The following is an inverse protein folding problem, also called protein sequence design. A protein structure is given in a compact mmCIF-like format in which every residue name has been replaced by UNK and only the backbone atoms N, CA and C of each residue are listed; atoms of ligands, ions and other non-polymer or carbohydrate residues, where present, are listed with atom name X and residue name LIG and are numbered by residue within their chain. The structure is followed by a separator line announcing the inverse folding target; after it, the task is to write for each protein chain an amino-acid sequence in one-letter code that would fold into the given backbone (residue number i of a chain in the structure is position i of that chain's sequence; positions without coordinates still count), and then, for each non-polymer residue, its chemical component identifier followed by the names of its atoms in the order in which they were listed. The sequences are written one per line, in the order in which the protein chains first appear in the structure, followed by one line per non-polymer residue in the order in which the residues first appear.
data_IF_198623437630
#
_entry.id   IF_198623437630
#
_cell.length_a   1.000
_cell.length_b   1.000
_cell.length_c   1.000
_cell.angle_alpha   90.00
_cell.angle_beta   90.00
_cell.angle_gamma   90.00
#
_symmetry.space_group_name_H-M   'P 1'
#
loop_
_entity.id
_entity.type
_entity.pdbx_description
1 polymer ?
#
# COMPACT_ATOMS: atom_id res chain seq x y z
N UNK A 1 1.60 -24.93 -73.56
CA UNK A 1 1.70 -24.21 -72.23
C UNK A 1 3.08 -23.44 -71.77
N UNK A 2 3.00 -21.92 -71.47
CA UNK A 2 2.42 -21.08 -70.45
C UNK A 2 3.14 -21.55 -69.29
N UNK A 3 4.30 -20.48 -68.65
CA UNK A 3 4.11 -19.43 -68.46
C UNK A 3 5.95 -18.90 -67.65
N UNK A 4 6.27 -17.59 -68.07
CA UNK A 4 6.93 -16.86 -67.17
C UNK A 4 7.46 -17.05 -66.02
N UNK A 5 8.64 -16.75 -65.73
CA UNK A 5 9.25 -15.97 -64.38
C UNK A 5 10.49 -15.42 -64.26
N UNK A 6 9.77 -13.59 -64.19
CA UNK A 6 11.04 -12.75 -64.07
C UNK A 6 11.77 -12.73 -62.78
N UNK A 7 12.93 -13.01 -63.15
CA UNK A 7 13.57 -12.43 -61.72
C UNK A 7 13.72 -11.18 -62.00
N UNK A 8 13.18 -10.77 -60.08
CA UNK A 8 13.04 -9.33 -59.78
C UNK A 8 14.77 -8.93 -59.49
N UNK A 9 14.83 -7.63 -59.88
CA UNK A 9 15.60 -6.93 -59.10
C UNK A 9 15.12 -6.15 -58.23
N UNK A 10 15.04 -6.24 -56.70
CA UNK A 10 14.71 -5.49 -55.88
C UNK A 10 15.23 -3.83 -55.44
N UNK A 11 15.24 -2.74 -55.41
CA UNK A 11 15.75 -1.47 -55.12
C UNK A 11 16.05 -1.16 -53.80
N UNK A 12 17.00 -0.42 -53.92
CA UNK A 12 17.74 0.29 -52.37
C UNK A 12 16.74 1.17 -51.96
N UNK A 13 16.24 0.98 -50.81
CA UNK A 13 15.13 1.74 -49.88
C UNK A 13 15.71 2.10 -49.07
N UNK A 14 15.80 3.75 -49.69
CA UNK A 14 16.26 4.58 -48.38
C UNK A 14 15.82 4.44 -46.99
N UNK A 15 16.51 4.05 -46.08
CA UNK A 15 16.51 4.01 -44.43
C UNK A 15 16.24 5.56 -44.09
N UNK A 16 14.81 6.61 -43.64
CA UNK A 16 14.91 7.58 -43.08
C UNK A 16 14.68 8.02 -41.96
N UNK A 17 16.32 7.73 -41.25
CA UNK A 17 16.08 7.73 -39.79
C UNK A 17 15.95 9.19 -39.43
N UNK A 18 14.37 8.76 -38.67
CA UNK A 18 13.49 10.11 -37.98
C UNK A 18 14.45 9.79 -36.69
N UNK A 19 15.19 11.02 -36.56
CA UNK A 19 16.03 11.62 -35.25
C UNK A 19 14.58 11.81 -34.41
N UNK A 20 14.62 10.93 -33.44
CA UNK A 20 13.34 10.79 -32.54
C UNK A 20 14.26 11.63 -31.28
N UNK A 21 14.68 12.84 -31.22
CA UNK A 21 14.74 13.64 -30.39
C UNK A 21 13.93 13.50 -29.38
N UNK A 22 14.43 12.51 -28.37
CA UNK A 22 14.33 12.53 -26.93
C UNK A 22 14.53 14.09 -25.94
N UNK A 23 13.24 14.85 -26.23
CA UNK A 23 13.10 15.39 -25.28
C UNK A 23 13.24 14.84 -24.11
N UNK A 24 14.76 15.17 -23.61
CA UNK A 24 14.99 15.38 -21.81
C UNK A 24 14.04 16.23 -21.46
N UNK A 25 12.74 16.63 -21.09
CA UNK A 25 12.41 17.69 -20.31
C UNK A 25 13.21 17.58 -19.20
N UNK A 26 13.62 19.05 -19.03
CA UNK A 26 14.65 18.42 -17.65
C UNK A 26 13.56 18.85 -16.24
N UNK A 27 13.79 18.10 -15.64
CA UNK A 27 12.73 17.93 -14.57
C UNK A 27 12.65 19.46 -14.35
N UNK A 28 12.00 20.60 -14.53
CA UNK A 28 11.54 22.13 -13.92
C UNK A 28 12.17 21.79 -12.60
N UNK A 29 12.61 23.31 -12.30
CA UNK A 29 14.02 23.53 -11.48
C UNK A 29 13.06 23.34 -9.89
N UNK A 30 12.86 22.17 -9.52
CA UNK A 30 11.95 21.86 -8.35
C UNK A 30 11.98 22.34 -6.70
N UNK A 31 10.89 23.31 -7.41
CA UNK A 31 11.14 24.49 -5.73
C UNK A 31 10.70 23.95 -4.61
N UNK A 32 11.47 23.92 -3.35
CA UNK A 32 10.83 23.78 -1.88
C UNK A 32 10.28 25.12 -1.53
N UNK A 33 9.03 25.12 -1.04
CA UNK A 33 8.18 26.42 -0.64
C UNK A 33 7.57 26.03 0.46
N UNK A 34 7.38 27.25 1.64
CA UNK A 34 6.77 26.52 2.56
C UNK A 34 5.57 27.16 3.01
N UNK A 35 4.46 26.98 2.89
CA UNK A 35 3.32 26.74 2.90
C UNK A 35 2.77 27.08 4.15
N UNK A 36 2.00 27.70 4.55
CA UNK A 36 1.04 27.89 5.78
C UNK A 36 -0.04 26.58 5.55
N UNK A 37 -0.66 25.80 6.58
CA UNK A 37 -1.67 24.35 6.19
C UNK A 37 -2.54 25.09 5.55
N UNK A 38 -3.16 26.88 6.36
CA UNK A 38 -4.62 27.51 5.49
C UNK A 38 -4.47 27.36 4.21
N UNK A 39 -3.06 27.62 3.49
CA UNK A 39 -3.43 28.03 2.01
C UNK A 39 -2.56 26.93 1.32
N UNK A 40 -2.87 25.77 1.80
CA UNK A 40 -2.55 24.57 0.85
C UNK A 40 -3.48 24.52 -0.12
N UNK A 41 -4.31 24.24 -0.35
CA UNK A 41 -4.91 24.04 -0.91
C UNK A 41 -4.87 24.77 -2.48
N UNK A 42 -4.58 26.40 -2.46
CA UNK A 42 -3.84 27.45 -3.01
C UNK A 42 -2.62 26.87 -3.66
N UNK A 43 -1.96 26.35 -2.84
CA UNK A 43 -0.50 26.39 -3.08
C UNK A 43 -0.06 24.42 -3.99
N UNK A 44 -1.03 23.78 -3.69
CA UNK A 44 -1.14 22.90 -4.61
C UNK A 44 -1.45 23.19 -6.01
N UNK A 45 -2.75 24.34 -6.11
CA UNK A 45 -2.72 24.41 -7.57
C UNK A 45 -2.30 25.38 -8.11
N UNK A 46 -1.15 25.96 -7.79
CA UNK A 46 -0.26 27.35 -8.15
C UNK A 46 1.58 26.44 -8.32
N UNK A 47 1.71 24.97 -7.89
CA UNK A 47 3.18 24.32 -7.56
C UNK A 47 2.15 23.95 -8.84
N UNK A 48 4.33 23.31 -9.78
CA UNK A 48 4.58 22.73 -10.79
C UNK A 48 4.89 21.43 -10.64
N UNK A 49 5.10 20.85 -11.77
CA UNK A 49 5.15 19.16 -11.73
C UNK A 49 7.00 18.98 -10.49
N UNK A 50 7.31 18.44 -9.76
CA UNK A 50 8.19 18.16 -9.28
C UNK A 50 8.34 19.15 -7.49
N UNK A 51 7.57 19.67 -7.42
CA UNK A 51 7.53 21.14 -6.43
C UNK A 51 7.69 20.03 -5.31
N UNK A 52 8.26 20.74 -3.82
CA UNK A 52 7.78 20.27 -2.68
C UNK A 52 7.25 21.34 -1.70
N UNK A 53 5.98 21.04 -0.94
CA UNK A 53 5.35 22.06 -0.50
C UNK A 53 5.51 21.35 1.13
N UNK A 54 6.28 22.08 1.58
CA UNK A 54 6.66 22.41 3.25
C UNK A 54 5.51 23.13 3.90
N UNK A 55 4.62 22.13 4.23
CA UNK A 55 3.24 22.37 4.80
C UNK A 55 3.49 22.66 6.61
N UNK A 56 3.42 24.09 7.18
CA UNK A 56 3.74 24.15 8.09
C UNK A 56 1.86 24.65 9.34
N UNK A 57 2.30 24.73 10.32
CA UNK A 57 1.21 25.22 11.40
C UNK A 57 -0.34 24.17 11.29
N UNK A 58 -1.38 24.57 11.44
CA UNK A 58 -2.39 23.39 11.84
C UNK A 58 -3.78 24.24 11.23
N UNK A 59 -4.54 23.82 10.33
CA UNK A 59 -5.72 24.23 9.90
C UNK A 59 -6.97 23.52 9.51
N UNK A 60 -8.23 23.68 9.45
CA UNK A 60 -9.35 22.92 8.92
C UNK A 60 -9.39 22.68 7.63
N UNK A 61 -9.62 21.59 6.58
CA UNK A 61 -9.95 21.65 5.47
C UNK A 61 -10.90 20.45 5.36
N UNK A 62 -11.87 21.42 4.64
CA UNK A 62 -13.17 20.12 4.00
C UNK A 62 -13.83 20.11 3.04
N UNK A 63 -12.93 21.02 2.20
CA UNK A 63 -13.22 20.66 0.54
C UNK A 63 -12.02 19.73 0.44
N UNK A 64 -12.34 19.53 -0.76
CA UNK A 64 -11.82 18.23 -1.51
C UNK A 64 -10.63 19.26 -2.68
N UNK A 65 -9.06 18.77 -2.37
CA UNK A 65 -7.66 18.99 -2.42
C UNK A 65 -7.12 18.34 -4.03
N UNK A 66 -7.43 18.63 -4.93
CA UNK A 66 -7.34 17.85 -6.26
C UNK A 66 -4.98 17.94 -6.45
N UNK A 67 -4.59 17.16 -6.48
CA UNK A 67 -3.22 16.85 -6.79
C UNK A 67 -2.68 16.11 -7.97
N UNK A 68 -2.70 17.00 -8.89
CA UNK A 68 -3.06 16.65 -10.19
C UNK A 68 -1.71 17.02 -10.98
N UNK A 69 -0.63 16.98 -10.55
CA UNK A 69 0.31 17.47 -10.73
C UNK A 69 1.60 16.53 -9.54
N UNK A 70 2.52 16.11 -10.16
CA UNK A 70 3.60 15.43 -9.17
C UNK A 70 4.25 16.31 -8.22
N UNK A 71 3.62 15.82 -6.96
CA UNK A 71 4.63 16.93 -5.92
C UNK A 71 4.81 15.94 -4.89
N UNK A 72 5.63 16.83 -4.03
CA UNK A 72 5.77 16.26 -2.49
C UNK A 72 5.30 17.23 -1.54
N UNK A 73 4.33 16.95 -0.57
CA UNK A 73 3.50 17.84 0.02
C UNK A 73 4.06 17.19 1.21
N UNK A 74 4.96 17.88 2.14
CA UNK A 74 5.40 17.61 3.29
C UNK A 74 4.97 18.29 4.62
N UNK A 75 4.75 17.48 5.71
CA UNK A 75 4.67 18.44 7.21
C UNK A 75 5.85 18.51 7.88
N UNK A 76 5.84 19.99 7.98
CA UNK A 76 7.05 20.27 9.01
C UNK A 76 6.45 20.87 10.79
N UNK A 77 7.20 20.61 11.09
CA UNK A 77 6.76 20.78 12.93
C UNK A 77 5.28 20.50 13.08
N UNK A 78 5.32 19.17 13.20
CA UNK A 78 4.41 18.27 13.01
C UNK A 78 2.61 19.32 12.62
N UNK A 79 2.79 19.68 11.56
CA UNK A 79 1.45 20.28 10.71
C UNK A 79 0.32 19.30 10.70
N UNK A 80 -0.97 20.05 11.34
CA UNK A 80 -2.31 19.39 11.20
C UNK A 80 -2.99 19.93 10.30
N UNK A 81 -3.68 19.17 9.72
CA UNK A 81 -5.04 19.24 9.10
C UNK A 81 -6.13 17.71 9.80
N UNK A 82 -6.75 19.19 9.96
CA UNK A 82 -8.37 18.97 10.90
C UNK A 82 -9.34 18.66 9.30
N UNK A 83 -10.19 17.76 9.77
CA UNK A 83 -11.38 17.61 8.42
C UNK A 83 -12.75 16.79 9.13
N UNK A 84 -13.76 17.27 8.30
CA UNK A 84 -14.92 17.23 8.80
C UNK A 84 -15.71 16.63 7.61
N UNK A 85 -16.95 16.07 7.58
CA UNK A 85 -17.84 16.01 6.66
C UNK A 85 -17.18 14.40 5.93
N UNK A 86 -18.23 14.70 4.33
CA UNK A 86 -17.96 13.40 3.76
C UNK A 86 -17.48 13.41 2.86
N UNK A 87 -17.17 14.89 2.11
CA UNK A 87 -15.94 14.95 1.14
C UNK A 87 -14.46 14.53 1.42
N UNK A 88 -14.57 13.87 -0.17
CA UNK A 88 -12.62 13.17 -0.06
C UNK A 88 -12.00 14.40 0.01
N UNK A 89 -11.15 14.21 1.17
CA UNK A 89 -9.85 15.83 1.24
C UNK A 89 -8.66 15.43 0.11
N UNK A 90 -7.95 14.60 0.06
CA UNK A 90 -7.25 14.47 -1.10
C UNK A 90 -7.25 13.55 -2.15
N UNK A 91 -6.94 14.22 -3.49
CA UNK A 91 -7.77 13.75 -5.05
C UNK A 91 -6.04 13.60 -5.55
N UNK A 92 -5.11 12.47 -5.46
CA UNK A 92 -4.30 12.17 -6.14
C UNK A 92 -4.40 12.01 -7.61
N UNK A 93 -4.46 12.44 -8.64
CA UNK A 93 -4.07 11.88 -9.68
C UNK A 93 -2.50 12.36 -10.84
N UNK A 94 -2.02 12.66 -10.23
CA UNK A 94 -0.62 12.68 -10.73
C UNK A 94 0.41 11.44 -10.13
N UNK A 95 0.94 10.59 -10.68
CA UNK A 95 2.33 9.85 -10.46
C UNK A 95 2.83 10.09 -9.98
N UNK A 96 3.85 9.71 -9.08
CA UNK A 96 4.78 10.53 -8.57
C UNK A 96 4.85 11.24 -7.29
N UNK A 97 3.50 11.02 -6.92
CA UNK A 97 3.07 12.20 -6.00
C UNK A 97 3.49 11.60 -4.20
N UNK A 98 4.22 12.24 -3.56
CA UNK A 98 4.55 11.68 -2.35
C UNK A 98 3.91 12.89 -0.91
N UNK A 99 2.90 12.40 -0.43
CA UNK A 99 2.51 12.52 0.86
C UNK A 99 2.76 12.33 2.09
N UNK A 100 3.57 13.21 2.86
CA UNK A 100 4.42 12.80 4.32
C UNK A 100 4.52 13.64 5.31
N UNK A 101 4.91 13.09 6.58
CA UNK A 101 4.74 13.99 7.59
C UNK A 101 3.75 14.94 8.26
N UNK A 102 2.43 14.54 7.60
CA UNK A 102 1.42 15.24 8.13
C UNK A 102 0.73 14.33 9.76
N UNK A 103 0.06 15.51 10.24
CA UNK A 103 -1.10 14.80 10.88
C UNK A 103 -2.29 14.86 10.11
N UNK A 104 -3.53 13.78 10.46
CA UNK A 104 -4.75 14.22 9.44
C UNK A 104 -5.61 13.77 10.60
N UNK A 105 -6.81 14.50 11.24
CA UNK A 105 -7.65 14.40 12.50
C UNK A 105 -8.80 14.92 11.74
N UNK A 106 -9.42 13.52 11.36
CA UNK A 106 -11.28 13.45 11.28
C UNK A 106 -12.13 14.02 12.44
N UNK A 107 -12.63 14.65 12.52
CA UNK A 107 -13.60 15.16 13.88
C UNK A 107 -14.46 15.10 14.20
N UNK A 108 -15.03 14.13 12.95
CA UNK A 108 -16.77 14.11 13.26
C UNK A 108 -17.11 12.61 12.54
N UNK A 109 -17.96 11.98 13.00
CA UNK A 109 -18.17 10.40 12.24
C UNK A 109 -18.77 10.59 11.04
N UNK A 110 -19.06 11.39 10.32
CA UNK A 110 -19.17 11.37 8.67
C UNK A 110 -18.53 10.18 8.03
N UNK A 111 -18.74 9.52 7.14
CA UNK A 111 -18.27 8.85 6.05
C UNK A 111 -17.28 9.52 5.46
N UNK A 112 -15.79 9.27 5.43
CA UNK A 112 -15.38 10.33 4.37
C UNK A 112 -14.08 9.13 4.31
N UNK A 113 -13.37 9.64 3.09
CA UNK A 113 -12.02 9.26 2.83
C UNK A 113 -11.39 10.38 2.61
N UNK A 114 -9.70 10.21 3.76
CA UNK A 114 -9.14 11.65 3.63
C UNK A 114 -8.02 11.27 2.45
N UNK A 115 -7.70 10.21 1.62
CA UNK A 115 -6.63 10.55 0.76
C UNK A 115 -7.19 9.40 -0.37
N UNK A 116 -7.68 9.80 -1.86
CA UNK A 116 -7.81 9.34 -2.94
C UNK A 116 -6.56 8.63 -3.36
N UNK A 117 -5.92 7.90 -3.82
CA UNK A 117 -4.90 7.21 -4.81
C UNK A 117 -5.11 7.32 -5.76
N UNK A 118 -5.37 7.44 -6.88
CA UNK A 118 -5.92 7.27 -8.53
C UNK A 118 -4.79 7.33 -9.45
N UNK A 119 -3.67 7.50 -8.94
CA UNK A 119 -2.41 7.71 -9.67
C UNK A 119 -1.46 6.36 -9.23
N UNK A 120 -0.34 5.91 -10.41
CA UNK A 120 0.82 4.88 -10.08
C UNK A 120 1.83 5.62 -9.38
N UNK A 121 2.83 4.74 -8.57
CA UNK A 121 3.99 5.41 -7.93
C UNK A 121 3.82 6.59 -6.73
N UNK A 122 2.10 5.89 -6.28
CA UNK A 122 2.25 7.24 -5.09
C UNK A 122 2.83 6.74 -3.87
N UNK A 123 3.42 7.82 -2.83
CA UNK A 123 4.07 7.16 -1.55
C UNK A 123 3.61 8.40 -0.33
N UNK A 124 2.87 7.25 0.89
CA UNK A 124 1.93 8.18 1.71
C UNK A 124 2.76 7.26 2.78
N UNK A 125 3.85 8.15 3.51
CA UNK A 125 4.91 7.60 4.03
C UNK A 125 4.76 9.02 5.98
N UNK A 126 5.10 8.02 6.64
CA UNK A 126 5.31 8.92 8.07
C UNK A 126 4.24 9.98 8.43
N UNK A 127 3.14 10.02 8.02
CA UNK A 127 2.13 10.22 8.84
C UNK A 127 1.38 9.98 9.60
N UNK A 128 0.55 10.27 10.50
CA UNK A 128 -0.73 9.91 11.57
C UNK A 128 -1.99 10.49 11.00
N UNK A 129 -2.57 9.29 11.27
CA UNK A 129 -4.42 9.51 10.32
C UNK A 129 -4.97 9.03 12.21
N UNK A 130 -6.02 10.19 12.46
CA UNK A 130 -6.74 9.95 13.68
C UNK A 130 -7.64 10.22 13.34
N UNK A 131 -8.89 9.76 13.75
CA UNK A 131 -10.03 9.50 14.09
C UNK A 131 -11.31 9.51 15.00
N UNK A 132 -12.70 9.25 14.81
CA UNK A 132 -13.81 8.89 15.76
C UNK A 132 -14.28 7.91 15.51
N UNK A 133 -13.58 6.74 15.18
CA UNK A 133 -13.88 5.32 15.17
C UNK A 133 -13.94 4.74 16.31
N UNK A 134 -14.87 3.82 17.09
CA UNK A 134 -14.77 3.22 18.19
C UNK A 134 -15.25 1.62 17.82
N UNK A 135 -14.72 0.99 18.25
CA UNK A 135 -14.74 -0.86 17.46
C UNK A 135 -16.08 -0.81 18.19
N UNK A 136 -16.49 -0.56 19.29
CA UNK A 136 -17.92 -0.74 19.78
C UNK A 136 -19.39 -0.26 18.97
N UNK A 137 -18.46 0.61 17.64
CA UNK A 137 -19.81 1.28 16.65
C UNK A 137 -19.73 0.86 15.67
N UNK A 138 -20.00 0.34 14.59
CA UNK A 138 -20.30 0.10 13.42
C UNK A 138 -21.01 0.85 12.57
N UNK A 139 -21.57 2.22 12.84
CA UNK A 139 -22.70 2.74 11.94
C UNK A 139 -21.84 3.93 10.88
N UNK A 140 -20.74 4.10 11.38
CA UNK A 140 -19.88 4.78 10.18
C UNK A 140 -18.32 4.29 9.32
N UNK A 141 -18.15 4.97 8.22
CA UNK A 141 -16.72 3.91 7.79
C UNK A 141 -15.95 5.26 7.04
N UNK A 142 -15.55 5.48 7.97
CA UNK A 142 -13.91 6.39 7.90
C UNK A 142 -13.06 6.16 7.66
N UNK A 143 -12.29 6.31 6.37
CA UNK A 143 -10.59 5.54 5.59
C UNK A 143 -9.75 6.29 5.87
N UNK A 144 -8.44 6.67 5.86
CA UNK A 144 -7.07 6.48 5.67
C UNK A 144 -6.96 7.09 4.22
N UNK A 145 -7.36 6.07 3.68
CA UNK A 145 -7.32 6.14 2.28
C UNK A 145 -8.19 5.10 1.04
N UNK A 146 -8.38 5.27 0.05
CA UNK A 146 -9.07 4.56 -0.90
C UNK A 146 -7.70 4.60 -2.11
N UNK A 147 -7.27 3.24 -2.18
CA UNK A 147 -6.94 2.89 -3.34
C UNK A 147 -7.39 2.35 -4.52
N UNK A 148 -7.15 3.28 -5.71
CA UNK A 148 -8.21 3.19 -7.51
C UNK A 148 -7.65 1.52 -7.79
N UNK A 149 -8.82 1.21 -8.59
CA UNK A 149 -8.39 0.18 -8.94
C UNK A 149 -7.42 0.03 -9.89
N UNK A 150 -6.09 -0.96 -10.35
CA UNK A 150 -5.24 -0.45 -11.30
C UNK A 150 -4.06 0.11 -11.20
N UNK A 151 -3.98 0.66 -9.57
CA UNK A 151 -3.06 1.61 -9.65
C UNK A 151 -2.05 0.94 -8.93
N UNK A 152 -0.43 0.96 -9.55
CA UNK A 152 0.14 0.49 -9.47
C UNK A 152 1.32 0.91 -8.35
N UNK A 153 2.69 0.13 -8.00
CA UNK A 153 3.33 1.09 -6.98
C UNK A 153 3.43 1.90 -6.19
N UNK A 154 1.74 1.52 -5.24
CA UNK A 154 2.03 2.55 -4.20
C UNK A 154 2.35 2.12 -2.94
N UNK A 155 3.00 2.88 -2.18
CA UNK A 155 4.10 2.66 -0.92
C UNK A 155 3.22 3.61 -0.14
N UNK A 156 2.32 2.73 0.99
CA UNK A 156 2.10 2.88 2.56
C UNK A 156 3.01 2.43 3.99
N UNK A 157 4.06 3.32 4.26
CA UNK A 157 4.83 3.29 5.25
C UNK A 157 5.25 4.28 6.26
N UNK A 158 5.40 3.71 7.28
CA UNK A 158 6.01 4.26 8.46
C UNK A 158 4.67 4.96 8.48
N UNK A 159 3.04 4.86 8.49
CA UNK A 159 2.31 5.81 8.85
C UNK A 159 1.55 4.94 10.50
N UNK A 160 1.18 6.05 10.80
CA UNK A 160 -0.09 5.59 12.30
C UNK A 160 -1.13 5.95 11.78
N UNK A 161 -2.20 5.02 12.27
CA UNK A 161 -3.79 5.38 11.99
C UNK A 161 -4.39 4.22 12.97
N UNK A 162 -4.98 5.76 13.40
CA UNK A 162 -5.43 4.92 15.01
C UNK A 162 -7.27 5.63 14.83
N UNK A 163 -8.19 4.80 15.53
CA UNK A 163 -9.83 5.68 15.57
C UNK A 163 -10.14 5.71 14.05
N UNK A 164 -9.94 4.88 13.12
CA UNK A 164 -10.24 4.67 12.07
C UNK A 164 -11.15 3.91 11.97
N UNK A 165 -12.16 3.70 11.05
CA UNK A 165 -12.98 2.15 10.38
C UNK A 165 -11.84 1.12 9.31
N UNK A 166 -11.06 1.71 8.67
CA UNK A 166 -10.32 0.83 7.60
C UNK A 166 -8.83 1.81 7.42
N UNK A 167 -7.43 1.83 7.51
CA UNK A 167 -6.15 2.57 7.30
C UNK A 167 -6.56 2.34 6.03
N UNK A 168 -7.03 1.61 5.15
CA UNK A 168 -6.97 2.01 3.68
C UNK A 168 -7.66 0.38 3.51
N UNK A 169 -8.29 1.09 2.19
CA UNK A 169 -9.05 0.16 0.97
C UNK A 169 -8.79 0.37 -0.57
N UNK A 170 -7.80 -1.12 -0.95
CA UNK A 170 -7.34 -1.07 -1.53
C UNK A 170 -7.66 -2.39 -2.94
N UNK A 171 -8.18 -1.33 -3.79
CA UNK A 171 -8.93 -2.08 -4.95
C UNK A 171 -8.76 -3.24 -5.58
N UNK A 172 -9.06 -3.82 -6.93
CA UNK A 172 -8.80 -4.59 -7.52
C UNK A 172 -7.28 -4.61 -8.40
N UNK A 173 -6.39 -5.43 -8.67
CA UNK A 173 -5.38 -5.17 -9.79
C UNK A 173 -4.64 -4.15 -8.88
N UNK A 174 -4.47 -3.34 -7.57
CA UNK A 174 -3.41 -2.48 -7.25
C UNK A 174 -2.17 -3.76 -7.05
N UNK A 175 -0.70 -2.87 -7.28
CA UNK A 175 0.80 -3.60 -6.90
C UNK A 175 1.36 -2.44 -5.56
N UNK A 176 1.57 -2.79 -4.99
CA UNK A 176 2.46 -2.08 -4.12
C UNK A 176 3.37 -2.78 -3.00
N UNK A 177 3.32 -1.81 -1.92
CA UNK A 177 3.82 -2.20 -0.46
C UNK A 177 3.36 -1.30 0.68
N UNK A 178 2.89 -2.28 1.62
CA UNK A 178 2.04 -1.30 2.94
C UNK A 178 3.15 -2.22 3.86
N UNK A 179 3.96 -1.07 4.66
CA UNK A 179 4.99 -1.48 5.20
C UNK A 179 5.37 -0.78 6.73
N UNK A 180 5.49 -1.41 7.67
CA UNK A 180 6.08 -0.60 9.23
C UNK A 180 5.07 0.41 9.28
N UNK A 181 3.50 -0.24 9.14
CA UNK A 181 2.95 0.85 9.64
C UNK A 181 2.51 0.70 11.18
N UNK A 182 1.92 1.60 12.05
CA UNK A 182 1.46 1.35 13.26
C UNK A 182 -0.20 1.38 13.19
N UNK A 183 -1.23 0.38 13.48
CA UNK A 183 -2.67 0.55 13.12
C UNK A 183 -3.24 0.08 14.67
N UNK A 184 -4.20 1.25 15.11
CA UNK A 184 -4.60 0.27 16.34
C UNK A 184 -6.45 1.20 16.52
N UNK A 185 -7.39 0.71 16.93
CA UNK A 185 -8.15 0.99 17.13
C UNK A 185 -9.41 1.14 15.60
N UNK A 186 -8.93 -0.04 15.24
CA UNK A 186 -9.67 0.00 13.43
C UNK A 186 -10.20 -1.75 13.52
N UNK A 187 -10.97 -2.04 12.12
CA UNK A 187 -11.08 -2.57 11.62
C UNK A 187 -10.26 -3.65 10.37
N UNK A 188 -8.97 -2.96 10.03
CA UNK A 188 -8.05 -3.14 9.44
C UNK A 188 -7.80 -3.02 8.36
N UNK A 189 -6.80 -3.30 7.29
CA UNK A 189 -6.42 -3.26 5.82
C UNK A 189 -7.27 -3.67 5.32
N UNK A 190 -8.36 -3.40 4.12
CA UNK A 190 -8.80 -4.11 3.21
C UNK A 190 -8.33 -4.17 1.97
N UNK A 191 -8.14 -5.42 1.11
CA UNK A 191 -7.29 -5.61 -0.15
C UNK A 191 -8.29 -6.34 -0.64
N UNK A 192 -8.27 -6.62 -2.12
CA UNK A 192 -9.05 -7.04 -3.08
C UNK A 192 -8.37 -8.38 -3.42
N UNK A 193 -8.81 -9.74 -3.27
CA UNK A 193 -7.91 -10.67 -3.38
C UNK A 193 -6.61 -10.72 -4.94
N UNK A 194 -7.23 -9.88 -6.04
CA UNK A 194 -6.64 -10.18 -7.48
C UNK A 194 -5.49 -8.97 -7.38
N UNK A 195 -5.31 -8.15 -6.28
CA UNK A 195 -4.30 -7.07 -6.14
C UNK A 195 -2.79 -8.21 -6.00
N UNK A 196 -1.50 -7.51 -5.86
CA UNK A 196 -0.42 -8.20 -5.67
C UNK A 196 -0.03 -6.95 -4.79
N UNK A 197 -0.08 -6.80 -3.55
CA UNK A 197 -0.19 -6.01 -2.06
C UNK A 197 1.20 -6.99 -0.98
N UNK A 198 2.73 -6.25 -1.06
CA UNK A 198 3.21 -7.14 0.11
C UNK A 198 3.05 -5.78 1.36
N UNK A 199 3.12 -6.56 2.61
CA UNK A 199 2.71 -6.56 3.90
C UNK A 199 3.91 -6.90 4.32
N UNK A 200 4.45 -5.84 5.23
CA UNK A 200 5.45 -6.34 6.34
C UNK A 200 6.22 -5.22 7.29
N UNK A 201 6.40 -5.56 8.24
CA UNK A 201 7.11 -5.03 9.37
C UNK A 201 5.37 -4.45 10.36
N UNK A 202 4.38 -4.64 9.68
CA UNK A 202 3.43 -3.70 10.54
C UNK A 202 3.08 -4.03 11.67
N UNK A 203 2.84 -3.16 12.58
CA UNK A 203 2.40 -3.50 13.80
C UNK A 203 1.18 -2.84 14.51
N UNK A 204 0.13 -3.75 15.58
CA UNK A 204 -1.17 -3.58 15.80
C UNK A 204 -1.14 -3.24 16.99
N UNK A 205 -2.10 -2.57 17.47
CA UNK A 205 -2.93 -2.33 18.92
C UNK A 205 -3.72 -3.20 18.73
N UNK A 206 -4.78 -2.66 19.46
CA UNK A 206 -6.46 -3.77 19.78
C UNK A 206 -6.99 -3.17 17.98
N UNK A 207 -7.19 -4.29 16.90
CA UNK A 207 -8.09 -3.74 16.39
C UNK A 207 -9.55 -4.87 16.04
N UNK A 208 -10.35 -4.80 15.63
CA UNK A 208 -11.14 -6.00 14.92
C UNK A 208 -10.96 -6.84 14.13
N UNK A 209 -9.79 -6.82 13.18
CA UNK A 209 -9.09 -7.40 12.17
C UNK A 209 -7.96 -6.35 11.83
N UNK A 210 -6.72 -7.37 11.94
CA UNK A 210 -5.39 -6.16 11.14
C UNK A 210 -5.52 -6.17 9.40
N UNK A 211 -6.41 -7.33 8.86
CA UNK A 211 -5.96 -7.33 7.20
C UNK A 211 -7.09 -8.07 6.85
N UNK A 212 -8.17 -7.97 5.93
CA UNK A 212 -9.02 -8.63 5.39
C UNK A 212 -8.81 -8.64 4.30
N UNK A 213 -8.30 -9.81 3.05
CA UNK A 213 -8.26 -10.72 1.96
C UNK A 213 -9.65 -10.67 1.91
N UNK A 214 -10.60 -9.06 0.72
CA UNK A 214 -12.10 -9.90 0.13
C UNK A 214 -12.05 -10.12 -0.76
N UNK A 215 -12.82 -10.87 -1.42
CA UNK A 215 -12.77 -11.89 -3.05
C UNK A 215 -12.60 -10.43 -3.98
N UNK A 216 -12.54 -11.18 -4.73
CA UNK A 216 -11.83 -11.05 -6.13
C UNK A 216 -11.36 -11.90 -7.07
N UNK A 217 -11.23 -12.07 -8.20
CA UNK A 217 -10.19 -13.54 -9.14
C UNK A 217 -9.34 -12.76 -9.90
N UNK A 218 -8.09 -13.65 -9.95
CA UNK A 218 -7.60 -14.64 -9.44
C UNK A 218 -7.44 -14.11 -7.66
N UNK A 219 -7.53 -15.27 -7.28
CA UNK A 219 -7.16 -14.83 -5.91
C UNK A 219 -5.83 -15.14 -5.49
N UNK A 220 -4.93 -13.99 -5.46
CA UNK A 220 -2.99 -14.04 -5.13
C UNK A 220 -2.98 -14.57 -4.01
N UNK A 221 -3.71 -14.15 -3.08
CA UNK A 221 -3.44 -14.65 -1.47
C UNK A 221 -3.29 -15.72 -0.80
N UNK A 222 -2.81 -16.65 -1.46
CA UNK A 222 -2.63 -18.79 -1.49
C UNK A 222 -2.73 -18.60 0.43
N UNK A 223 -3.19 -19.98 1.50
CA UNK A 223 -2.71 -20.09 2.07
C UNK A 223 -1.45 -19.79 2.69
N UNK A 224 -0.63 -20.21 1.86
CA UNK A 224 1.32 -19.70 1.75
C UNK A 224 1.39 -18.53 2.05
N UNK A 225 1.22 -17.56 1.15
CA UNK A 225 1.07 -16.25 0.99
C UNK A 225 0.34 -15.56 2.51
N UNK A 226 -0.80 -16.13 3.01
CA UNK A 226 -1.41 -15.40 3.72
C UNK A 226 -0.23 -15.58 5.11
N UNK A 227 -0.09 -16.98 5.15
CA UNK A 227 0.91 -17.17 6.34
C UNK A 227 1.99 -16.22 6.25
N UNK A 228 2.68 -16.54 5.15
CA UNK A 228 4.00 -15.03 4.97
C UNK A 228 3.44 -13.87 5.88
N UNK A 229 2.20 -13.08 5.26
CA UNK A 229 2.26 -12.10 6.02
C UNK A 229 1.74 -12.01 7.68
N UNK A 230 1.07 -12.95 7.83
CA UNK A 230 0.94 -13.47 9.69
C UNK A 230 2.37 -13.26 9.80
N UNK A 231 3.21 -14.14 9.57
CA UNK A 231 4.94 -13.94 10.24
C UNK A 231 5.68 -12.55 9.90
N UNK A 232 5.54 -11.51 8.61
CA UNK A 232 6.09 -10.83 7.96
C UNK A 232 5.73 -9.23 9.10
N UNK A 233 4.44 -9.35 9.53
CA UNK A 233 3.53 -8.54 10.34
C UNK A 233 3.20 -8.81 11.66
N UNK A 234 4.09 -9.20 12.46
CA UNK A 234 3.90 -9.11 13.59
C UNK A 234 3.13 -9.95 14.59
N UNK A 235 2.92 -11.62 13.73
CA UNK A 235 1.45 -12.49 14.40
C UNK A 235 0.28 -11.42 14.01
N UNK A 236 0.20 -10.75 13.12
CA UNK A 236 -1.13 -10.16 12.20
C UNK A 236 -2.45 -11.40 12.52
N UNK A 237 -3.43 -10.68 12.93
CA UNK A 237 -4.74 -11.18 12.90
C UNK A 237 -5.09 -11.08 11.02
N UNK A 238 -4.85 -12.21 10.03
CA UNK A 238 -5.35 -11.81 9.04
C UNK A 238 -6.74 -12.81 8.59
N UNK A 239 -7.73 -12.28 7.61
CA UNK A 239 -8.86 -13.30 7.01
C UNK A 239 -8.49 -13.11 5.44
N UNK A 240 -8.82 -14.44 5.51
CA UNK A 240 -8.84 -14.64 3.76
C UNK A 240 -10.08 -14.93 3.07
N UNK A 241 -11.39 -14.03 2.91
CA UNK A 241 -11.76 -14.01 2.53
C UNK A 241 -12.49 -14.19 1.38
N UNK A 242 -11.39 -14.18 0.43
CA UNK A 242 -11.62 -14.98 -1.23
C UNK A 242 -11.39 -16.60 -1.32
N UNK A 243 -10.99 -16.78 0.21
CA UNK A 243 -10.83 -18.30 0.24
C UNK A 243 -12.30 -19.21 0.01
N UNK A 244 -12.64 -19.33 -0.88
CA UNK A 244 -13.65 -20.50 -0.26
C UNK A 244 -13.57 -21.75 0.53
N UNK A 245 -12.17 -21.92 0.87
CA UNK A 245 -11.67 -23.57 1.64
C UNK A 245 -10.85 -22.55 2.71
N UNK A 246 -11.28 -22.81 3.67
CA UNK A 246 -10.63 -22.70 4.58
C UNK A 246 -8.99 -22.73 5.06
N UNK A 247 -8.15 -22.58 5.25
CA UNK A 247 -6.88 -22.76 4.89
C UNK A 247 -6.59 -23.69 6.07
N UNK A 248 -5.96 -24.81 4.95
CA UNK A 248 -5.33 -26.07 6.28
C UNK A 248 -4.38 -25.63 7.42
N UNK A 249 -5.01 -26.24 8.70
CA UNK A 249 -4.19 -26.13 9.87
C UNK A 249 -3.07 -26.09 9.99
N UNK A 250 -1.76 -24.99 10.40
CA UNK A 250 -0.21 -25.54 10.09
C UNK A 250 0.26 -26.51 10.64
N UNK A 251 0.79 -27.50 10.38
CA UNK A 251 1.50 -28.46 10.66
C UNK A 251 3.20 -28.17 11.30
N UNK A 252 3.12 -28.72 12.66
CA UNK A 252 4.58 -28.40 13.31
C UNK A 252 5.50 -29.92 13.28
N UNK A 253 6.86 -29.63 12.94
CA UNK A 253 7.21 -30.98 13.74
C UNK A 253 6.81 -31.43 15.22
N UNK A 254 6.67 -32.45 15.42
CA UNK A 254 6.47 -33.21 16.97
C UNK A 254 7.79 -33.70 17.40
N UNK A 255 8.85 -34.36 16.47
CA UNK A 255 9.85 -35.06 17.00
C UNK A 255 10.89 -34.41 16.02
N UNK A 256 12.22 -34.81 16.57
CA UNK A 256 13.18 -34.37 15.47
C UNK A 256 13.81 -35.73 14.54
N UNK A 257 12.83 -36.81 15.17
CA UNK A 257 12.94 -37.57 13.51
C UNK A 257 11.64 -37.26 11.99
N UNK A 258 10.96 -36.36 12.70
CA UNK A 258 9.85 -35.52 11.66
C UNK A 258 10.93 -34.55 10.94
N UNK A 259 12.01 -34.19 11.47
CA UNK A 259 12.78 -33.50 10.55
C UNK A 259 13.66 -33.91 9.33
N UNK A 260 13.83 -35.06 9.40
CA UNK A 260 14.75 -35.44 8.77
C UNK A 260 14.60 -36.16 7.12
N UNK A 261 15.58 -36.76 6.44
CA UNK A 261 15.25 -36.65 5.18
C UNK A 261 14.46 -35.43 4.14
N UNK A 262 15.07 -34.13 4.67
CA UNK A 262 14.04 -33.09 3.98
C UNK A 262 12.67 -32.80 4.47
N UNK A 263 12.27 -33.72 5.13
CA UNK A 263 10.93 -33.73 6.00
C UNK A 263 10.61 -32.26 6.22
N UNK A 264 11.51 -31.62 7.20
CA UNK A 264 11.49 -30.40 7.75
C UNK A 264 10.72 -29.43 6.35
N UNK A 265 10.85 -29.48 5.26
CA UNK A 265 10.49 -28.73 3.94
C UNK A 265 9.00 -28.30 4.18
N UNK A 266 8.33 -29.72 4.76
CA UNK A 266 7.00 -30.25 4.76
C UNK A 266 5.31 -29.01 5.66
N UNK A 267 6.66 -28.68 6.40
CA UNK A 267 5.89 -28.05 7.85
C UNK A 267 5.56 -26.58 7.40
N UNK A 268 4.17 -26.25 7.63
CA UNK A 268 3.62 -24.97 7.22
C UNK A 268 3.69 -24.08 8.27
N UNK A 269 3.38 -24.56 9.44
CA UNK A 269 3.63 -23.66 10.38
C UNK A 269 4.92 -22.69 10.70
N UNK A 270 6.23 -23.42 10.76
CA UNK A 270 7.53 -22.55 10.92
C UNK A 270 8.23 -23.24 9.55
N UNK A 271 8.71 -22.12 8.74
CA UNK A 271 9.89 -22.09 7.74
C UNK A 271 10.96 -22.63 8.08
N UNK A 272 12.04 -23.95 8.03
CA UNK A 272 13.23 -23.76 8.44
C UNK A 272 14.50 -23.93 7.14
N UNK A 273 15.11 -23.00 7.17
CA UNK A 273 16.21 -23.40 6.03
C UNK A 273 17.01 -24.57 6.48
N UNK A 274 17.14 -25.60 7.01
CA UNK A 274 17.67 -26.73 7.24
C UNK A 274 17.13 -27.73 8.43
N UNK A 275 17.21 -28.75 8.02
CA UNK A 275 16.97 -30.14 9.26
C UNK A 275 17.48 -29.37 10.54
N UNK A 276 18.75 -29.16 10.79
CA UNK A 276 19.42 -28.50 12.50
C UNK A 276 18.40 -27.75 13.15
N UNK A 277 18.37 -26.34 12.04
CA UNK A 277 16.79 -25.55 12.58
C UNK A 277 15.50 -26.08 13.39
N UNK A 278 15.35 -27.22 12.05
CA UNK A 278 13.92 -27.95 13.11
C UNK A 278 14.15 -28.97 13.66
N UNK A 279 15.23 -29.03 14.05
CA UNK A 279 15.62 -30.35 14.81
C UNK A 279 16.01 -29.25 16.53
N UNK A 280 16.54 -27.95 16.07
CA UNK A 280 16.64 -26.67 16.93
C UNK A 280 15.20 -26.70 17.79
N UNK A 281 14.19 -26.64 17.19
CA UNK A 281 12.63 -25.99 16.87
C UNK A 281 11.93 -27.24 17.93
N UNK A 282 12.27 -28.55 17.69
CA UNK A 282 11.40 -29.03 18.55
C UNK A 282 12.32 -29.43 19.74
N UNK A 283 13.72 -29.26 19.55
CA UNK A 283 14.48 -29.00 21.41
C UNK A 283 14.25 -28.48 22.27
N UNK A 284 13.34 -27.21 21.64
CA UNK A 284 13.29 -25.96 22.66
C UNK A 284 11.41 -25.92 22.85
N UNK A 285 11.23 -26.74 22.49
CA UNK A 285 9.68 -26.98 22.31
C UNK A 285 8.44 -25.78 21.51
N UNK A 286 9.65 -25.47 20.54
CA UNK A 286 8.69 -24.18 19.73
C UNK A 286 9.09 -23.27 20.07
N UNK A 287 10.12 -23.07 20.97
CA UNK A 287 10.77 -21.63 21.55
C UNK A 287 11.97 -21.27 21.06
N UNK A 288 12.37 -21.78 19.94
CA UNK A 288 13.53 -21.49 19.00
C UNK A 288 13.18 -20.31 18.91
N UNK A 289 13.75 -19.32 19.23
CA UNK A 289 13.77 -17.38 18.54
C UNK A 289 14.66 -18.31 16.73
N UNK A 290 13.37 -18.32 15.50
CA UNK A 290 14.50 -17.53 14.45
C UNK A 290 14.77 -16.07 14.61
N UNK A 291 16.00 -16.07 14.60
CA UNK A 291 16.76 -14.87 14.33
C UNK A 291 17.55 -15.12 13.13
#
# INVERSE_FOLDING_TARGET
MIQRLLKWGAPAGLVSALAMTFMVSPLANAATTAVQCSDLSTAVTTAVAGDTLNVTGNCTLTGSILVDKQLTINGVNEATISTSGSTQLFTITAAGTIIQNLNFVKTDKANQIIIGVQANNVSVLDNTFKGMYLLSENDHTSRALVVSPGVTDVTISRNTFENLRQPAYINDFVTGTVSDNYVDQTRGFVVVANSDVTFTGNSWGTNALDIAIIPGAPNNYTCEVVRQIVRDNNNADVQNQAQVTPCPAPTYPKNKDACKNEAYKSFTGVEFKNQGQCVSYVASNGKSNNR
#
